data_IF_459713458296
#
_entry.id   IF_459713458296
#
_cell.length_a   1.000
_cell.length_b   1.000
_cell.length_c   1.000
_cell.angle_alpha   90.00
_cell.angle_beta   90.00
_cell.angle_gamma   90.00
#
_symmetry.space_group_name_H-M   'P 1'
#
loop_
_entity.id
_entity.type
_entity.pdbx_description
1 polymer ?
#
# COMPACT_ATOMS: atom_id res chain seq x y z
N UNK A 1 27.27 -27.60 -9.44
CA UNK A 1 26.69 -28.22 -8.72
C UNK A 1 26.40 -26.77 -7.46
N UNK A 2 24.43 -26.79 -7.15
CA UNK A 2 24.28 -25.96 -6.31
C UNK A 2 24.35 -26.47 -5.01
N UNK A 3 24.51 -26.35 -3.79
CA UNK A 3 24.60 -26.57 -2.32
C UNK A 3 23.48 -26.90 -2.11
N UNK A 4 22.68 -27.87 -1.55
CA UNK A 4 21.34 -27.65 -0.42
C UNK A 4 21.67 -26.41 0.55
N UNK A 5 20.63 -25.72 0.87
CA UNK A 5 20.46 -24.82 2.16
C UNK A 5 20.46 -26.00 3.10
N UNK A 6 21.90 -25.63 3.65
CA UNK A 6 21.82 -26.37 5.33
C UNK A 6 21.14 -26.31 6.24
N UNK A 7 20.97 -27.34 7.11
CA UNK A 7 19.53 -27.64 8.27
C UNK A 7 20.54 -25.69 9.15
N UNK A 8 19.23 -26.27 9.79
CA UNK A 8 19.57 -25.05 11.14
C UNK A 8 20.45 -25.60 12.33
N UNK A 9 21.63 -25.07 12.19
CA UNK A 9 22.44 -25.24 12.44
C UNK A 9 22.54 -24.73 14.39
N UNK A 10 23.15 -25.33 15.13
CA UNK A 10 22.76 -25.10 16.48
C UNK A 10 22.86 -23.45 16.50
N UNK A 11 23.79 -23.01 16.23
CA UNK A 11 24.66 -22.23 16.39
C UNK A 11 23.63 -20.86 16.09
N UNK A 12 22.96 -21.04 14.63
CA UNK A 12 21.44 -20.03 14.05
C UNK A 12 20.33 -20.46 14.96
N UNK A 13 19.65 -20.91 15.15
CA UNK A 13 18.92 -21.19 16.32
C UNK A 13 19.00 -20.00 17.46
N UNK A 14 20.26 -20.51 18.42
CA UNK A 14 20.75 -19.27 19.08
C UNK A 14 20.49 -18.07 18.86
N UNK A 15 20.29 -17.43 17.71
CA UNK A 15 19.99 -16.40 16.80
C UNK A 15 18.98 -16.47 16.37
N UNK A 16 18.06 -16.67 16.02
CA UNK A 16 16.64 -16.96 15.56
C UNK A 16 16.24 -15.51 16.64
N UNK A 17 16.15 -14.17 15.86
CA UNK A 17 14.94 -13.43 16.26
C UNK A 17 13.70 -13.15 15.51
N UNK A 18 12.51 -13.12 16.23
CA UNK A 18 10.89 -13.53 16.32
C UNK A 18 9.64 -12.24 16.64
N UNK A 19 9.46 -11.99 15.77
CA UNK A 19 8.57 -11.06 15.81
C UNK A 19 7.47 -11.20 16.49
N UNK A 20 7.34 -10.70 18.00
CA UNK A 20 6.25 -10.96 19.33
C UNK A 20 4.55 -10.56 19.20
N UNK A 21 4.36 -10.33 17.55
CA UNK A 21 2.82 -9.92 17.99
C UNK A 21 2.41 -11.11 16.67
N UNK A 22 3.03 -11.74 16.12
CA UNK A 22 2.25 -12.49 15.17
C UNK A 22 2.25 -13.69 15.32
N UNK A 23 1.72 -14.63 16.37
CA UNK A 23 1.80 -16.08 16.95
C UNK A 23 2.66 -16.60 16.22
N UNK A 24 4.13 -16.15 15.97
CA UNK A 24 5.08 -17.42 15.89
C UNK A 24 5.86 -17.50 16.86
N UNK A 25 5.48 -16.50 18.09
CA UNK A 25 5.94 -17.24 19.65
C UNK A 25 5.57 -18.56 20.04
N UNK A 26 3.73 -18.64 19.97
CA UNK A 26 3.02 -19.71 19.89
C UNK A 26 3.41 -20.80 19.26
N UNK A 27 3.84 -20.59 18.10
CA UNK A 27 3.71 -22.05 16.92
C UNK A 27 5.67 -22.60 17.46
N UNK A 28 6.19 -21.99 17.84
CA UNK A 28 7.81 -22.38 18.34
C UNK A 28 7.80 -22.81 19.53
N UNK A 29 7.45 -22.75 20.68
CA UNK A 29 7.09 -22.85 21.86
C UNK A 29 6.35 -24.20 21.30
N UNK A 30 5.35 -24.32 20.71
CA UNK A 30 4.09 -25.62 20.45
C UNK A 30 5.05 -26.50 19.53
N UNK A 31 6.18 -26.23 18.88
CA UNK A 31 7.08 -26.86 17.92
C UNK A 31 8.04 -27.52 18.77
N UNK A 32 8.03 -27.15 20.17
CA UNK A 32 9.18 -27.72 21.27
C UNK A 32 11.17 -26.57 21.02
N UNK A 33 10.71 -25.57 19.84
CA UNK A 33 11.51 -25.11 19.34
C UNK A 33 11.77 -23.20 19.68
N UNK A 34 12.15 -22.85 21.44
CA UNK A 34 11.28 -21.71 21.89
C UNK A 34 12.90 -20.75 21.40
N UNK A 35 11.86 -19.25 21.25
CA UNK A 35 12.76 -18.68 20.57
C UNK A 35 13.69 -17.76 21.37
N UNK A 36 14.89 -17.98 20.83
CA UNK A 36 16.34 -17.36 22.09
C UNK A 36 16.55 -15.99 22.10
N UNK A 37 15.64 -15.22 21.06
CA UNK A 37 15.63 -13.83 21.52
C UNK A 37 14.41 -13.07 20.48
N UNK A 38 13.61 -12.70 21.71
CA UNK A 38 12.24 -11.99 21.01
C UNK A 38 12.82 -10.70 20.33
N UNK A 39 12.25 -10.44 19.50
CA UNK A 39 11.90 -8.85 18.88
C UNK A 39 11.17 -8.33 19.84
N UNK A 40 11.47 -6.65 19.89
CA UNK A 40 10.60 -5.49 20.40
C UNK A 40 9.49 -5.60 19.44
N UNK A 41 7.96 -5.53 19.89
CA UNK A 41 6.74 -5.10 19.23
C UNK A 41 7.10 -3.78 18.00
N UNK A 42 7.26 -4.31 16.96
CA UNK A 42 7.21 -2.84 15.86
C UNK A 42 6.45 -3.24 15.33
N UNK A 43 6.08 -2.40 14.80
CA UNK A 43 4.47 -1.88 13.40
C UNK A 43 5.29 -2.54 12.06
N UNK A 44 6.28 -2.05 12.15
CA UNK A 44 6.69 -3.12 10.98
C UNK A 44 7.12 -4.56 10.93
N UNK A 45 6.59 -5.66 11.89
CA UNK A 45 6.46 -6.83 11.98
C UNK A 45 7.69 -7.55 11.69
N UNK A 46 7.55 -8.97 10.89
CA UNK A 46 8.05 -9.67 10.45
C UNK A 46 8.90 -8.82 9.10
N UNK A 47 8.33 -7.72 8.36
CA UNK A 47 9.69 -6.59 7.13
C UNK A 47 10.81 -6.61 7.28
N UNK A 48 10.63 -5.89 8.51
CA UNK A 48 11.69 -5.37 9.04
C UNK A 48 12.99 -6.26 9.57
N UNK A 49 12.65 -7.50 10.40
CA UNK A 49 13.31 -8.76 10.38
C UNK A 49 14.17 -9.39 9.37
N UNK A 50 13.15 -9.24 8.22
CA UNK A 50 13.53 -9.78 6.78
C UNK A 50 14.42 -8.73 5.98
N UNK A 51 14.29 -7.34 6.37
CA UNK A 51 15.30 -6.45 6.20
C UNK A 51 17.04 -6.55 7.09
N UNK A 52 17.07 -7.32 8.09
CA UNK A 52 18.05 -7.31 8.69
C UNK A 52 18.86 -8.77 8.66
N UNK A 53 17.75 -9.51 8.01
CA UNK A 53 18.82 -10.37 7.60
C UNK A 53 19.09 -10.19 6.03
N UNK A 54 18.36 -9.42 5.07
CA UNK A 54 18.67 -9.02 3.68
C UNK A 54 20.38 -8.24 3.45
N UNK A 55 20.09 -7.37 5.23
CA UNK A 55 21.68 -6.99 5.35
C UNK A 55 22.65 -7.27 5.77
N UNK A 56 22.21 -8.80 6.62
CA UNK A 56 23.21 -9.49 7.06
C UNK A 56 23.66 -9.33 8.74
N UNK A 57 22.86 -8.27 9.44
CA UNK A 57 22.72 -8.21 10.54
C UNK A 57 22.11 -9.22 11.72
N UNK A 58 21.53 -9.87 11.63
CA UNK A 58 21.06 -10.88 12.16
C UNK A 58 21.11 -11.96 10.96
N UNK A 59 21.51 -13.27 11.57
CA UNK A 59 21.52 -14.48 10.58
C UNK A 59 19.92 -15.21 10.06
N UNK A 60 18.86 -14.99 10.55
CA UNK A 60 18.02 -15.85 10.66
C UNK A 60 16.53 -15.00 11.15
N UNK A 61 15.65 -14.87 10.88
CA UNK A 61 14.19 -14.35 11.21
C UNK A 61 13.33 -15.87 10.96
N UNK A 62 11.93 -16.09 11.72
CA UNK A 62 10.88 -16.63 11.64
C UNK A 62 9.65 -15.88 10.32
N UNK A 63 8.99 -16.51 9.86
CA UNK A 63 8.39 -15.49 8.87
C UNK A 63 7.21 -16.33 8.44
N UNK A 64 5.96 -15.65 7.26
CA UNK A 64 5.42 -17.10 7.05
C UNK A 64 6.11 -16.81 5.27
N UNK A 65 5.96 -18.32 4.49
CA UNK A 65 6.57 -18.45 3.10
C UNK A 65 5.75 -17.63 2.17
N UNK A 66 4.41 -16.62 2.19
CA UNK A 66 4.34 -15.71 1.27
C UNK A 66 4.59 -14.09 2.25
N UNK A 67 4.98 -14.00 3.06
CA UNK A 67 5.60 -12.86 3.36
C UNK A 67 7.49 -13.04 3.04
N UNK A 68 8.22 -13.79 2.74
CA UNK A 68 9.53 -14.33 2.53
C UNK A 68 9.25 -14.06 1.20
N UNK A 69 8.42 -14.72 0.02
CA UNK A 69 8.07 -14.49 -1.20
C UNK A 69 8.20 -13.28 -1.70
N UNK A 70 7.44 -12.09 -0.74
CA UNK A 70 6.95 -11.22 -1.21
C UNK A 70 8.73 -9.87 -1.11
N UNK A 71 9.10 -9.78 0.38
CA UNK A 71 10.45 -9.76 0.34
C UNK A 71 11.59 -9.81 -0.31
N UNK A 72 11.55 -11.44 -1.04
CA UNK A 72 12.38 -11.36 -1.86
C UNK A 72 12.42 -11.11 -3.65
N UNK A 73 11.52 -9.90 -3.78
CA UNK A 73 11.40 -9.02 -4.80
C UNK A 73 11.94 -7.72 -4.43
N UNK A 74 12.31 -7.36 -3.60
CA UNK A 74 12.75 -6.15 -3.00
C UNK A 74 14.46 -6.69 -2.02
N UNK A 75 14.28 -7.35 -2.19
CA UNK A 75 15.98 -7.79 -1.41
C UNK A 75 16.19 -9.86 -2.00
N UNK A 76 17.12 -9.53 -2.86
CA UNK A 76 17.44 -11.33 -3.87
C UNK A 76 18.03 -11.96 -2.89
N UNK A 77 18.88 -11.52 -1.74
CA UNK A 77 19.84 -11.98 -0.55
C UNK A 77 18.94 -12.53 -0.20
N UNK A 78 17.80 -12.70 0.52
CA UNK A 78 17.13 -13.52 1.03
C UNK A 78 16.81 -14.61 0.62
N UNK A 79 16.54 -15.90 1.13
CA UNK A 79 16.57 -17.64 0.82
C UNK A 79 15.62 -17.70 1.88
N UNK A 80 14.77 -18.60 1.70
CA UNK A 80 13.52 -19.32 1.96
C UNK A 80 14.42 -20.38 3.11
N UNK A 81 14.18 -20.55 4.53
CA UNK A 81 15.44 -21.76 5.13
C UNK A 81 13.97 -22.92 5.30
N UNK A 82 14.19 -23.68 6.44
CA UNK A 82 13.19 -24.49 6.38
C UNK A 82 12.03 -24.37 7.40
N UNK A 83 11.06 -24.97 7.02
CA UNK A 83 9.06 -25.12 8.21
C UNK A 83 9.65 -25.04 9.52
N UNK A 84 8.98 -24.10 10.15
CA UNK A 84 9.39 -24.57 11.36
C UNK A 84 8.10 -24.95 12.38
N UNK A 85 7.72 -25.49 12.98
CA UNK A 85 6.16 -26.44 13.00
C UNK A 85 5.19 -27.08 12.23
N UNK A 86 4.25 -27.79 13.01
CA UNK A 86 3.15 -28.30 11.61
C UNK A 86 2.74 -26.80 11.19
N UNK A 87 2.08 -27.30 10.00
CA UNK A 87 1.25 -26.36 9.38
C UNK A 87 0.24 -26.44 9.43
N UNK A 88 -0.66 -25.24 10.56
CA UNK A 88 -1.80 -25.45 11.24
C UNK A 88 -2.58 -24.71 10.46
N UNK A 89 -3.51 -24.99 10.14
CA UNK A 89 -4.44 -24.20 9.25
C UNK A 89 -5.53 -23.24 9.93
N UNK A 90 -5.49 -22.14 9.30
CA UNK A 90 -6.33 -20.95 9.76
C UNK A 90 -7.94 -21.47 9.99
N UNK A 91 -8.39 -21.36 11.19
CA UNK A 91 -9.77 -21.24 11.54
C UNK A 91 -10.49 -20.16 12.20
N UNK A 92 -11.82 -20.30 11.88
CA UNK A 92 -12.82 -18.68 12.70
C UNK A 92 -12.55 -19.71 13.92
N UNK A 93 -12.09 -18.58 14.71
CA UNK A 93 -12.52 -18.65 16.37
C UNK A 93 -13.77 -18.18 16.60
N UNK A 94 -14.79 -19.20 17.64
CA UNK A 94 -15.84 -18.96 17.76
C UNK A 94 -16.49 -18.34 19.21
N UNK A 95 -17.28 -18.07 19.43
CA UNK A 95 -17.61 -18.03 20.78
C UNK A 95 -17.81 -19.58 21.55
N UNK A 96 -17.38 -20.14 22.75
CA UNK A 96 -17.26 -21.76 23.11
C UNK A 96 -19.12 -21.63 23.81
N UNK A 97 -19.74 -21.85 22.88
CA UNK A 97 -21.43 -22.09 23.59
C UNK A 97 -22.09 -23.44 23.44
N UNK A 98 -22.94 -23.92 24.62
CA UNK A 98 -23.50 -25.32 24.50
C UNK A 98 -24.35 -25.35 23.01
N UNK A 99 -24.83 -24.11 22.75
CA UNK A 99 -25.48 -24.24 21.37
C UNK A 99 -24.05 -24.36 20.13
N UNK A 100 -24.07 -25.77 19.26
CA UNK A 100 -23.08 -25.65 18.49
C UNK A 100 -24.17 -25.30 17.08
N UNK A 101 -25.53 -24.93 16.88
CA UNK A 101 -25.98 -24.95 15.88
C UNK A 101 -25.40 -23.92 14.86
N UNK A 102 -24.53 -22.99 15.30
CA UNK A 102 -23.85 -21.65 14.09
C UNK A 102 -22.66 -22.76 13.49
N UNK A 103 -21.53 -23.39 14.97
CA UNK A 103 -20.30 -24.31 14.51
C UNK A 103 -20.64 -24.81 13.48
N UNK A 104 -21.66 -25.88 13.37
CA UNK A 104 -22.17 -26.82 12.21
C UNK A 104 -22.61 -26.57 11.00
N UNK A 105 -22.91 -24.80 11.09
CA UNK A 105 -23.11 -24.74 9.48
C UNK A 105 -21.94 -23.68 8.97
N UNK A 106 -20.85 -23.63 9.80
CA UNK A 106 -19.59 -22.73 9.40
C UNK A 106 -18.59 -24.10 8.98
N UNK A 107 -18.85 -25.05 9.48
CA UNK A 107 -18.33 -26.36 9.27
C UNK A 107 -18.56 -26.89 7.92
N UNK A 108 -20.38 -26.79 7.36
CA UNK A 108 -20.91 -27.27 5.87
C UNK A 108 -20.62 -26.29 5.25
N UNK A 109 -20.60 -24.94 5.54
CA UNK A 109 -20.09 -23.60 4.65
C UNK A 109 -18.40 -24.31 3.90
N UNK A 110 -17.34 -24.37 5.00
CA UNK A 110 -16.19 -24.64 4.78
C UNK A 110 -15.95 -25.98 3.51
N UNK A 111 -16.48 -27.53 4.15
CA UNK A 111 -16.85 -28.40 3.23
C UNK A 111 -17.03 -28.22 2.19
N UNK A 112 -18.28 -27.21 1.88
CA UNK A 112 -19.03 -27.28 0.85
C UNK A 112 -17.92 -25.72 -0.44
N UNK A 113 -17.47 -25.29 0.15
CA UNK A 113 -16.71 -24.22 -0.09
C UNK A 113 -15.14 -24.55 -0.32
N UNK A 114 -14.77 -25.92 -0.33
CA UNK A 114 -13.58 -26.69 -0.64
C UNK A 114 -14.23 -27.56 -1.93
N UNK A 115 -15.06 -28.28 -1.90
CA UNK A 115 -15.65 -29.03 -2.69
C UNK A 115 -16.10 -28.53 -4.09
N UNK A 116 -16.49 -26.89 -3.74
CA UNK A 116 -17.18 -26.28 -5.05
C UNK A 116 -15.66 -25.79 -5.86
N UNK A 117 -14.72 -25.25 -5.37
CA UNK A 117 -13.69 -24.84 -5.54
C UNK A 117 -13.25 -23.40 -4.90
N UNK A 118 -14.62 -22.74 -4.53
CA UNK A 118 -14.47 -21.61 -4.11
C UNK A 118 -13.43 -21.04 -2.77
N UNK A 119 -13.16 -22.18 -2.15
CA UNK A 119 -11.64 -21.19 -1.52
C UNK A 119 -10.69 -21.00 -2.51
N UNK A 120 -10.45 -22.13 -3.46
CA UNK A 120 -8.99 -21.80 -4.11
C UNK A 120 -8.99 -20.58 -5.08
N UNK A 121 -10.14 -20.42 -5.70
CA UNK A 121 -10.72 -19.54 -6.19
C UNK A 121 -10.26 -17.82 -5.38
N UNK A 122 -11.00 -17.73 -4.34
CA UNK A 122 -10.96 -17.27 -3.14
C UNK A 122 -9.31 -16.30 -3.35
N UNK A 123 -8.53 -17.40 -2.96
CA UNK A 123 -6.99 -17.43 -2.85
C UNK A 123 -6.00 -16.96 -3.83
N UNK A 124 -6.94 -17.51 -5.25
CA UNK A 124 -6.28 -17.29 -6.41
C UNK A 124 -6.18 -15.41 -6.87
N UNK A 125 -7.66 -15.28 -6.32
CA UNK A 125 -7.93 -13.44 -6.61
C UNK A 125 -7.16 -12.53 -5.05
N UNK A 126 -7.22 -13.47 -3.93
CA UNK A 126 -6.62 -12.64 -3.12
C UNK A 126 -4.71 -12.49 -3.52
N UNK A 127 -4.18 -13.92 -3.63
CA UNK A 127 -2.91 -13.49 -4.31
C UNK A 127 -2.75 -12.99 -5.06
N UNK A 128 -3.88 -12.76 -6.45
CA UNK A 128 -3.41 -11.84 -7.50
C UNK A 128 -3.70 -10.70 -7.20
N UNK A 129 -4.25 -10.39 -6.42
CA UNK A 129 -4.28 -8.69 -5.87
C UNK A 129 -3.31 -8.11 -5.21
N UNK A 130 -2.64 -9.28 -3.99
CA UNK A 130 -1.98 -8.66 -2.92
C UNK A 130 -0.78 -8.89 -3.77
N UNK A 131 -0.01 -9.80 -4.49
CA UNK A 131 0.98 -9.38 -5.50
C UNK A 131 1.28 -8.70 -6.45
N UNK A 132 0.29 -7.87 -6.55
CA UNK A 132 0.21 -6.49 -7.17
C UNK A 132 0.76 -5.47 -7.06
N UNK A 133 -0.50 -5.31 -5.70
CA UNK A 133 -0.56 -3.94 -4.66
C UNK A 133 -0.01 -3.25 -4.25
N UNK A 134 0.57 -4.62 -2.82
CA UNK A 134 0.56 -4.28 -1.64
C UNK A 134 1.76 -4.00 -1.22
N UNK A 135 2.60 -3.21 -1.84
CA UNK A 135 3.74 -2.53 -1.68
C UNK A 135 3.56 -1.34 -1.70
N UNK A 136 3.56 0.06 -1.08
CA UNK A 136 3.52 1.22 -0.96
C UNK A 136 5.03 1.40 -0.89
N UNK A 137 5.71 2.31 -1.91
CA UNK A 137 7.66 2.03 -1.38
C UNK A 137 8.04 3.25 -0.29
N UNK A 138 7.65 3.22 0.76
CA UNK A 138 8.21 3.88 1.61
C UNK A 138 9.82 4.62 1.83
N UNK A 139 10.37 3.17 1.58
CA UNK A 139 11.92 3.25 1.87
C UNK A 139 12.50 3.94 0.67
N UNK A 140 11.82 3.43 -0.51
CA UNK A 140 12.24 4.43 -1.73
C UNK A 140 11.62 5.79 -2.05
N UNK A 141 10.82 6.02 -1.03
CA UNK A 141 10.16 7.34 -1.08
C UNK A 141 10.86 8.30 -0.18
N UNK A 142 11.62 7.80 0.90
CA UNK A 142 12.37 8.74 1.66
C UNK A 142 13.59 8.64 0.91
N UNK A 143 14.57 7.63 0.58
CA UNK A 143 15.80 7.78 -0.18
C UNK A 143 15.32 9.18 -1.72
N UNK A 144 13.93 9.18 -1.83
CA UNK A 144 13.74 10.41 -2.85
C UNK A 144 13.66 11.57 -2.36
N UNK A 145 12.87 11.45 -1.09
CA UNK A 145 13.09 12.90 -0.41
C UNK A 145 14.41 13.43 0.18
N UNK A 146 15.23 12.43 0.41
CA UNK A 146 16.91 13.31 0.33
C UNK A 146 17.23 13.10 -0.86
N UNK A 147 17.01 12.48 -2.12
CA UNK A 147 17.91 12.75 -3.42
C UNK A 147 17.24 13.28 -4.32
N UNK A 148 16.12 13.34 -4.29
CA UNK A 148 15.29 13.80 -5.30
C UNK A 148 14.55 15.19 -5.40
N UNK A 149 13.24 15.55 -4.20
CA UNK A 149 12.65 16.40 -3.77
C UNK A 149 13.26 17.72 -3.79
N UNK A 150 14.50 18.05 -3.06
CA UNK A 150 14.69 19.39 -3.15
C UNK A 150 15.23 19.89 -4.61
N UNK A 151 14.86 18.63 -5.70
CA UNK A 151 15.04 19.47 -7.29
C UNK A 151 13.94 19.84 -7.67
N UNK A 152 12.82 19.47 -6.95
CA UNK A 152 11.40 20.04 -7.58
C UNK A 152 10.24 21.07 -6.49
N UNK A 153 10.98 20.94 -4.79
CA UNK A 153 10.63 21.14 -4.14
C UNK A 153 9.47 23.01 -4.11
N UNK A 154 11.07 23.76 -5.06
CA UNK A 154 10.62 25.15 -4.99
C UNK A 154 9.25 25.18 -6.26
N UNK A 155 9.36 24.53 -7.08
CA UNK A 155 8.21 24.14 -7.91
C UNK A 155 6.52 23.74 -7.35
N UNK A 156 6.93 22.93 -6.62
CA UNK A 156 5.62 22.21 -5.43
C UNK A 156 5.53 23.36 -4.89
N UNK A 157 5.46 23.76 -3.72
CA UNK A 157 5.76 25.30 -3.10
C UNK A 157 4.87 26.37 -4.32
N UNK A 158 5.49 26.30 -5.31
CA UNK A 158 5.02 27.89 -6.07
C UNK A 158 3.66 27.46 -6.89
N UNK A 159 3.28 26.39 -7.73
CA UNK A 159 2.22 25.87 -8.28
C UNK A 159 1.26 25.73 -6.67
N UNK A 160 1.71 24.94 -6.02
CA UNK A 160 0.67 24.91 -4.64
C UNK A 160 0.04 26.22 -4.05
N UNK A 161 0.72 27.19 -3.96
CA UNK A 161 0.37 28.11 -3.59
C UNK A 161 -0.47 29.17 -4.38
N UNK A 162 -0.38 29.00 -6.04
CA UNK A 162 -0.74 29.81 -7.02
C UNK A 162 -2.59 29.23 -6.60
N UNK A 163 -2.89 27.99 -5.89
CA UNK A 163 -4.04 27.26 -5.96
C UNK A 163 -4.82 26.81 -4.76
N UNK A 164 -4.30 27.51 -3.59
CA UNK A 164 -4.50 27.41 -1.91
C UNK A 164 -4.38 25.77 -1.66
N UNK A 165 -3.51 25.15 -2.03
CA UNK A 165 -3.24 23.58 -1.80
C UNK A 165 -2.11 23.38 -1.48
N UNK A 166 -2.09 22.12 -0.36
CA UNK A 166 -0.98 21.96 0.14
C UNK A 166 0.56 21.50 -0.49
N UNK A 167 1.24 21.67 -0.49
CA UNK A 167 2.68 21.20 -1.11
C UNK A 167 3.01 20.06 -1.57
N UNK A 168 3.07 19.43 -0.18
CA UNK A 168 3.28 18.67 0.43
C UNK A 168 2.38 17.58 -0.18
N UNK A 169 0.80 17.58 -0.30
CA UNK A 169 -0.26 17.03 -1.02
C UNK A 169 0.09 16.86 -2.68
N UNK A 170 1.00 17.83 -3.53
CA UNK A 170 1.35 17.90 -5.24
C UNK A 170 2.45 16.91 -5.18
N UNK A 171 3.45 17.27 -4.21
CA UNK A 171 4.73 15.89 -3.96
C UNK A 171 4.37 14.83 -3.96
N UNK A 172 3.78 14.08 -2.93
CA UNK A 172 2.87 13.20 -2.90
C UNK A 172 2.50 12.39 -4.10
N UNK A 173 1.29 13.23 -4.60
CA UNK A 173 0.72 12.94 -6.29
C UNK A 173 1.68 12.79 -6.85
N UNK A 174 2.86 13.58 -7.70
CA UNK A 174 3.77 13.60 -8.08
C UNK A 174 4.90 12.30 -8.26
N UNK A 175 4.90 12.14 -7.09
CA UNK A 175 5.58 10.50 -6.27
C UNK A 175 4.74 9.02 -6.62
N UNK A 176 3.61 9.27 -6.15
CA UNK A 176 2.87 8.20 -6.37
C UNK A 176 2.78 8.33 -8.62
N UNK A 177 2.84 9.45 -9.31
CA UNK A 177 2.52 9.06 -10.54
C UNK A 177 3.77 8.92 -11.27
N UNK A 178 4.86 9.54 -10.40
CA UNK A 178 6.10 8.97 -11.64
C UNK A 178 7.04 8.39 -10.72
N UNK A 179 7.13 8.71 -9.39
CA UNK A 179 8.34 8.22 -8.70
C UNK A 179 9.53 9.70 -8.50
N UNK A 180 8.75 11.32 -8.67
CA UNK A 180 9.62 12.06 -9.12
C UNK A 180 10.25 11.74 -10.43
N UNK A 181 9.81 11.67 -11.89
CA UNK A 181 10.52 11.67 -12.57
C UNK A 181 10.16 12.40 -13.94
N UNK A 182 10.46 13.65 -14.11
CA UNK A 182 10.23 14.06 -15.43
C UNK A 182 10.57 13.30 -16.38
N UNK A 183 10.87 12.54 -16.91
CA UNK A 183 10.66 11.54 -17.88
C UNK A 183 10.00 10.72 -17.90
N UNK A 184 9.08 10.42 -17.09
CA UNK A 184 8.38 9.09 -17.09
C UNK A 184 6.89 9.27 -18.07
N UNK A 185 6.53 8.05 -18.79
CA UNK A 185 5.43 7.60 -20.02
C UNK A 185 4.97 6.26 -19.21
N UNK A 186 4.06 6.16 -19.78
CA UNK A 186 2.57 4.97 -19.67
C UNK A 186 2.36 4.45 -20.97
N UNK A 187 1.78 3.30 -21.17
CA UNK A 187 1.46 3.20 -22.21
C UNK A 187 0.52 3.36 -22.68
N UNK A 188 -0.68 4.52 -21.94
CA UNK A 188 -1.54 5.19 -21.91
C UNK A 188 -1.63 6.68 -22.62
N UNK A 189 -0.40 7.09 -22.80
CA UNK A 189 0.33 8.09 -23.68
C UNK A 189 0.05 9.54 -21.97
N UNK A 190 -0.41 9.19 -20.98
CA UNK A 190 0.56 10.06 -20.10
C UNK A 190 1.83 10.29 -19.66
N UNK A 191 2.46 11.18 -19.28
CA UNK A 191 3.48 11.82 -19.75
C UNK A 191 3.78 12.72 -18.50
N UNK A 192 5.06 12.73 -17.73
CA UNK A 192 5.81 14.01 -17.49
C UNK A 192 5.69 13.53 -15.52
N UNK A 193 6.25 14.06 -14.75
CA UNK A 193 6.27 14.71 -13.48
C UNK A 193 5.16 14.26 -12.98
N UNK A 194 3.77 14.73 -13.23
CA UNK A 194 2.54 14.74 -12.88
C UNK A 194 1.65 14.12 -14.03
N UNK A 195 2.60 12.83 -14.70
CA UNK A 195 1.60 12.22 -15.49
C UNK A 195 0.22 12.46 -16.62
N UNK A 196 0.18 13.91 -16.70
CA UNK A 196 -0.52 14.00 -17.69
C UNK A 196 -0.88 13.15 -19.06
N UNK A 197 -1.77 13.43 -19.63
CA UNK A 197 -2.59 12.90 -21.14
C UNK A 197 -2.76 14.02 -22.00
N UNK A 198 -2.55 14.00 -22.84
CA UNK A 198 -2.38 14.92 -24.20
C UNK A 198 -3.53 16.20 -24.18
N UNK A 199 -4.57 15.53 -23.67
CA UNK A 199 -5.68 16.80 -23.35
C UNK A 199 -5.61 17.46 -22.01
N UNK A 200 -5.65 16.90 -21.52
CA UNK A 200 -5.43 17.74 -19.62
C UNK A 200 -4.26 18.41 -19.74
N UNK A 201 -3.14 18.18 -20.19
CA UNK A 201 -2.06 18.63 -20.35
C UNK A 201 -2.20 20.27 -21.25
N UNK A 202 -2.73 20.31 -22.38
CA UNK A 202 -3.43 21.22 -23.36
C UNK A 202 -4.46 22.58 -22.64
N UNK A 203 -5.22 21.52 -21.94
CA UNK A 203 -6.65 22.64 -21.33
C UNK A 203 -5.96 22.96 -19.95
N UNK A 204 -4.30 22.31 -19.80
CA UNK A 204 -4.00 23.03 -18.24
C UNK A 204 -2.99 23.89 -18.30
N UNK A 205 -2.33 24.14 -19.58
CA UNK A 205 -1.02 24.94 -20.03
C UNK A 205 0.43 24.41 -20.34
N UNK A 206 0.13 23.24 -20.19
CA UNK A 206 1.43 22.16 -20.09
C UNK A 206 1.76 22.06 -21.66
N UNK A 207 2.59 22.94 -22.67
CA UNK A 207 2.88 22.89 -23.77
C UNK A 207 4.68 21.75 -23.79
N UNK A 208 5.04 21.43 -22.95
CA UNK A 208 5.47 20.35 -22.82
C UNK A 208 5.21 19.42 -21.77
N UNK A 209 5.35 18.42 -21.64
CA UNK A 209 5.15 17.59 -20.20
C UNK A 209 6.13 16.70 -19.69
N UNK A 210 7.32 16.84 -20.43
CA UNK A 210 8.69 16.48 -19.78
C UNK A 210 9.08 17.26 -19.20
N UNK A 211 9.17 18.52 -19.32
CA UNK A 211 9.60 19.76 -18.21
C UNK A 211 8.97 19.88 -17.04
N UNK A 212 9.78 19.91 -15.67
CA UNK A 212 9.15 19.22 -14.79
C UNK A 212 8.26 20.28 -14.28
N UNK A 213 8.74 21.61 -14.33
CA UNK A 213 7.90 23.20 -13.63
C UNK A 213 6.73 23.05 -14.50
N UNK A 214 6.62 23.02 -15.88
CA UNK A 214 5.25 22.72 -16.57
C UNK A 214 4.22 21.29 -16.46
N UNK A 215 4.67 20.47 -15.79
CA UNK A 215 4.49 19.28 -15.37
C UNK A 215 3.80 19.35 -14.16
N UNK A 216 4.94 19.82 -13.41
CA UNK A 216 3.93 20.63 -12.26
C UNK A 216 3.05 21.40 -11.91
N UNK A 217 2.76 22.28 -12.67
CA UNK A 217 2.14 23.76 -12.56
C UNK A 217 0.73 23.36 -13.36
N UNK A 218 0.58 22.86 -14.24
CA UNK A 218 -0.18 21.83 -14.64
C UNK A 218 -1.40 20.96 -14.06
N UNK A 219 -0.48 20.23 -13.63
CA UNK A 219 -0.51 19.37 -12.68
C UNK A 219 -1.52 19.54 -11.09
N UNK A 220 -1.17 20.45 -10.78
CA UNK A 220 -1.79 21.53 -9.74
C UNK A 220 -2.86 21.35 -9.98
N UNK A 221 -2.93 22.41 -11.06
CA UNK A 221 -3.97 23.18 -11.45
C UNK A 221 -4.94 22.13 -12.17
N UNK A 222 -5.23 21.25 -12.55
CA UNK A 222 -6.17 19.70 -12.88
C UNK A 222 -6.06 19.64 -11.59
N UNK A 223 -5.67 19.15 -10.34
CA UNK A 223 -6.18 18.98 -9.52
C UNK A 223 -7.05 19.94 -8.64
N UNK A 224 -6.77 21.08 -8.49
CA UNK A 224 -7.16 22.08 -8.67
C UNK A 224 -8.57 22.25 -8.72
N UNK A 225 -8.97 22.37 -9.89
CA UNK A 225 -9.90 22.35 -10.52
C UNK A 225 -11.16 20.79 -10.65
N UNK A 226 -10.54 19.86 -9.76
CA UNK A 226 -11.40 18.83 -10.00
C UNK A 226 -11.59 19.04 -8.18
N UNK A 227 -10.84 19.53 -7.53
CA UNK A 227 -11.45 19.87 -6.21
C UNK A 227 -12.28 20.93 -6.02
N UNK A 228 -12.70 22.04 -6.76
CA UNK A 228 -13.66 22.92 -7.17
C UNK A 228 -15.01 22.29 -8.26
N UNK A 229 -14.66 21.44 -8.79
CA UNK A 229 -15.73 20.34 -9.16
C UNK A 229 -16.42 19.82 -8.45
N UNK A 230 -15.85 19.33 -7.71
CA UNK A 230 -16.53 18.46 -6.23
C UNK A 230 -17.58 19.18 -5.38
N UNK A 231 -17.43 20.61 -5.68
CA UNK A 231 -18.64 21.41 -5.06
C UNK A 231 -18.21 21.03 -3.50
N UNK A 232 -18.91 22.81 -2.86
CA UNK A 232 -18.99 22.70 -1.20
C UNK A 232 -19.96 21.62 -0.79
N UNK A 233 -20.83 21.00 -1.27
CA UNK A 233 -21.52 19.69 -0.67
C UNK A 233 -20.85 18.88 -0.56
N UNK A 234 -19.61 18.63 -0.63
CA UNK A 234 -18.43 17.74 -0.08
C UNK A 234 -17.35 17.92 1.17
N UNK A 235 -17.68 17.78 2.15
CA UNK A 235 -16.57 18.22 3.54
C UNK A 235 -15.25 17.45 3.22
N UNK A 236 -14.47 18.22 3.53
CA UNK A 236 -12.87 17.43 3.64
C UNK A 236 -12.78 17.13 5.51
N UNK A 237 -11.68 15.82 5.54
CA UNK A 237 -11.15 15.37 4.17
C UNK A 237 -11.29 14.72 3.21
N UNK A 238 -12.69 14.49 3.21
CA UNK A 238 -13.01 13.88 2.12
C UNK A 238 -13.61 14.17 0.42
N UNK A 239 -13.03 15.62 0.60
CA UNK A 239 -13.45 16.03 -0.82
C UNK A 239 -11.82 16.09 -1.36
N UNK A 240 -10.76 16.38 -0.94
CA UNK A 240 -9.66 15.79 -1.06
C UNK A 240 -8.76 14.12 -1.35
N UNK A 241 -9.67 13.42 -0.70
CA UNK A 241 -9.53 12.27 -1.18
C UNK A 241 -10.57 12.10 -2.36
N UNK A 242 -11.52 12.05 -2.76
CA UNK A 242 -12.33 12.30 -3.63
C UNK A 242 -11.40 12.77 -4.86
N UNK A 243 -11.07 13.83 -4.74
CA UNK A 243 -10.19 15.01 -5.58
C UNK A 243 -9.45 13.96 -6.43
N UNK A 244 -8.56 13.29 -5.28
CA UNK A 244 -7.01 12.20 -5.92
C UNK A 244 -7.77 11.10 -6.88
N UNK A 245 -9.48 10.33 -6.21
CA UNK A 245 -9.97 9.67 -6.90
C UNK A 245 -9.87 10.27 -8.33
N UNK A 246 -10.75 10.96 -8.38
CA UNK A 246 -11.08 11.61 -10.00
C UNK A 246 -9.58 11.92 -10.83
N UNK A 247 -8.32 12.49 -9.56
CA UNK A 247 -7.32 12.54 -10.89
C UNK A 247 -6.66 11.20 -11.65
N UNK A 248 -6.97 10.30 -10.44
CA UNK A 248 -6.82 9.02 -11.69
C UNK A 248 -7.67 8.33 -12.34
N UNK A 249 -8.98 8.28 -12.05
CA UNK A 249 -10.12 7.96 -12.84
C UNK A 249 -10.70 8.98 -13.74
N UNK A 250 -10.46 10.01 -13.50
CA UNK A 250 -11.35 10.90 -14.06
C UNK A 250 -12.81 11.82 -13.45
N UNK A 251 -13.22 12.70 -13.87
CA UNK A 251 -13.84 13.58 -13.23
C UNK A 251 -15.48 12.11 -13.52
N UNK A 252 -15.65 12.23 -14.53
CA UNK A 252 -16.54 11.01 -15.18
C UNK A 252 -16.88 9.32 -14.89
N UNK A 253 -15.04 8.96 -14.25
CA UNK A 253 -14.97 7.97 -13.56
C UNK A 253 -15.73 8.12 -11.91
N UNK A 254 -15.44 8.74 -11.59
CA UNK A 254 -15.66 9.33 -10.04
C UNK A 254 -17.34 9.48 -9.89
N UNK A 255 -17.89 10.25 -10.73
CA UNK A 255 -19.20 10.58 -10.83
C UNK A 255 -20.12 9.34 -10.64
N UNK A 256 -19.25 8.08 -11.74
CA UNK A 256 -20.15 6.61 -11.64
C UNK A 256 -19.89 6.45 -10.10
N UNK A 257 -19.18 6.05 -9.90
CA UNK A 257 -19.11 5.77 -8.17
C UNK A 257 -19.78 6.73 -7.35
N UNK A 258 -19.86 7.74 -7.44
CA UNK A 258 -20.56 8.79 -6.29
C UNK A 258 -22.05 7.96 -6.77
N UNK A 259 -22.48 8.43 -8.01
CA UNK A 259 -23.59 7.41 -8.53
C UNK A 259 -24.56 6.18 -7.82
N UNK A 260 -23.43 5.04 -7.91
CA UNK A 260 -23.20 3.98 -7.57
C UNK A 260 -23.68 3.89 -6.20
N UNK A 261 -22.61 4.85 -5.44
CA UNK A 261 -23.22 5.01 -3.55
C UNK A 261 -24.81 5.32 -3.85
N UNK A 262 -25.00 6.31 -4.20
CA UNK A 262 -26.43 6.30 -3.90
C UNK A 262 -27.27 5.84 -3.85
N UNK A 263 -27.20 4.83 -5.36
CA UNK A 263 -28.31 3.64 -5.67
C UNK A 263 -27.90 2.19 -4.58
N UNK A 264 -27.09 2.53 -3.65
CA UNK A 264 -26.96 1.52 -2.93
C UNK A 264 -27.48 2.26 -1.21
N UNK A 265 -28.35 3.80 -1.58
CA UNK A 265 -28.63 3.75 -0.11
C UNK A 265 -27.00 4.77 0.80
N UNK A 266 -26.01 4.98 0.18
CA UNK A 266 -24.54 5.65 1.10
C UNK A 266 -24.71 7.42 1.01
N UNK A 267 -23.82 7.69 1.90
CA UNK A 267 -23.24 9.27 0.98
C UNK A 267 -22.25 9.60 0.28
N UNK A 268 -22.88 9.47 -1.01
CA UNK A 268 -21.87 10.08 -2.00
C UNK A 268 -20.49 11.02 -1.70
N UNK A 269 -21.14 11.86 -0.88
CA UNK A 269 -19.63 12.66 -0.38
C UNK A 269 -18.70 12.47 0.82
N UNK A 270 -18.68 10.85 0.81
CA UNK A 270 -17.86 10.49 1.49
C UNK A 270 -16.78 9.07 1.13
N UNK A 271 -15.73 9.82 1.13
CA UNK A 271 -14.28 8.75 0.68
C UNK A 271 -14.28 6.99 1.25
N UNK A 272 -14.86 6.89 2.58
CA UNK A 272 -14.98 5.48 2.76
C UNK A 272 -15.91 4.62 1.88
N UNK A 273 -17.58 5.15 1.82
CA UNK A 273 -18.35 5.41 1.10
C UNK A 273 -18.32 4.90 -0.54
N UNK A 274 -17.83 5.86 -1.52
CA UNK A 274 -17.41 5.47 -2.93
C UNK A 274 -15.93 4.46 -2.94
N UNK A 275 -14.97 4.73 -1.77
CA UNK A 275 -13.81 3.66 -1.94
C UNK A 275 -14.32 1.94 -1.62
N UNK A 276 -15.45 1.94 -1.19
CA UNK A 276 -16.42 0.68 -0.94
C UNK A 276 -16.59 0.17 -2.48
N UNK A 277 -17.29 1.37 -3.17
CA UNK A 277 -18.16 0.94 -4.69
C UNK A 277 -17.13 0.58 -5.69
N UNK A 278 -15.69 1.48 -5.74
CA UNK A 278 -14.79 1.56 -6.90
C UNK A 278 -14.52 0.14 -7.39
N UNK A 279 -14.41 -0.58 -6.43
CA UNK A 279 -13.59 -2.48 -7.01
C UNK A 279 -14.98 -3.07 -7.97
N UNK A 280 -16.30 -2.47 -7.68
CA UNK A 280 -17.22 -3.33 -8.69
C UNK A 280 -17.04 -2.81 -10.16
N UNK A 281 -17.00 -1.39 -9.74
CA UNK A 281 -17.26 -0.69 -11.20
C UNK A 281 -16.14 -0.76 -12.62
N UNK A 282 -15.32 -1.69 -12.27
CA UNK A 282 -14.54 -2.43 -13.65
C UNK A 282 -13.78 -3.79 -13.07
N UNK A 283 -14.19 -5.11 -13.74
CA UNK A 283 -13.15 -6.34 -13.18
C UNK A 283 -11.98 -6.50 -12.85
N UNK A 284 -11.45 -6.90 -11.65
CA UNK A 284 -10.24 -7.83 -11.21
C UNK A 284 -9.86 -6.30 -11.10
N UNK A 285 -8.40 -6.27 -11.04
CA UNK A 285 -7.17 -5.32 -10.75
C UNK A 285 -7.36 -4.14 -11.14
N UNK A 286 -8.54 -3.35 -12.18
CA UNK A 286 -8.65 -2.03 -12.44
C UNK A 286 -9.66 -1.23 -11.44
N UNK A 287 -10.41 -2.08 -10.87
CA UNK A 287 -11.69 -1.56 -10.03
C UNK A 287 -10.75 -1.14 -8.54
N UNK A 288 -9.35 -2.07 -8.40
CA UNK A 288 -8.96 -1.50 -7.06
C UNK A 288 -7.62 -0.07 -7.81
N UNK A 289 -7.62 0.13 -8.65
CA UNK A 289 -6.28 0.90 -9.12
C UNK A 289 -6.99 2.26 -8.46
N UNK A 290 -7.52 3.09 -8.51
CA UNK A 290 -7.76 4.25 -7.77
C UNK A 290 -8.05 4.55 -6.18
N UNK A 291 -8.27 3.06 -5.58
CA UNK A 291 -8.03 2.96 -4.32
C UNK A 291 -6.72 2.97 -3.65
N UNK A 292 -5.83 2.13 -4.42
CA UNK A 292 -4.38 1.91 -4.24
C UNK A 292 -3.69 3.24 -4.48
N UNK A 293 -4.25 4.00 -5.93
CA UNK A 293 -3.67 5.16 -5.52
C UNK A 293 -3.85 6.30 -4.45
N UNK A 294 -5.10 6.27 -4.18
CA UNK A 294 -5.60 7.97 -3.14
C UNK A 294 -4.65 7.16 -1.99
N UNK A 295 -5.08 5.64 -1.64
CA UNK A 295 -4.14 5.17 -0.01
C UNK A 295 -2.56 5.63 0.13
N UNK A 296 -2.28 5.16 -1.31
CA UNK A 296 -0.54 5.32 -1.43
C UNK A 296 -0.02 6.93 -0.97
N UNK A 297 -1.08 8.16 -2.04
CA UNK A 297 -0.55 9.77 -1.69
C UNK A 297 -1.06 10.16 -0.27
N UNK A 298 -1.91 9.44 -0.16
CA UNK A 298 -2.51 10.01 1.59
C UNK A 298 -0.58 9.26 2.78
N UNK A 299 -0.47 7.86 2.19
CA UNK A 299 1.00 7.76 3.08
C UNK A 299 2.03 8.40 2.84
N UNK A 300 2.19 8.79 1.41
CA UNK A 300 3.33 9.80 1.08
C UNK A 300 3.21 11.48 1.60
N UNK A 301 2.05 11.56 1.71
CA UNK A 301 1.48 13.08 2.28
C UNK A 301 1.65 12.87 4.20
N UNK A 302 1.31 12.16 4.64
CA UNK A 302 1.43 12.00 6.15
C UNK A 302 3.22 11.97 6.56
N UNK A 303 4.09 11.42 5.50
CA UNK A 303 5.52 11.52 5.90
C UNK A 303 6.16 12.38 5.51
N UNK A 304 5.94 13.02 4.21
CA UNK A 304 5.83 14.39 3.60
C UNK A 304 5.48 15.89 4.77
N UNK A 305 4.45 15.77 5.71
CA UNK A 305 4.15 16.01 6.73
C UNK A 305 4.67 16.01 8.21
N UNK A 306 4.92 15.07 8.35
CA UNK A 306 6.17 14.66 9.38
C UNK A 306 7.42 15.15 9.49
N UNK A 307 7.97 16.24 8.51
CA UNK A 307 9.01 16.67 8.73
C UNK A 307 8.94 17.93 8.77
N UNK A 308 9.26 18.35 9.84
CA UNK A 308 9.70 19.80 9.56
C UNK A 308 10.89 19.70 10.09
N UNK A 309 12.15 21.03 9.70
CA UNK A 309 13.24 21.19 9.38
C UNK A 309 14.45 21.63 10.64
N UNK A 310 14.51 21.18 11.99
CA UNK A 310 15.39 20.96 12.69
C UNK A 310 15.82 19.90 13.50
N UNK A 311 16.81 19.80 13.56
CA UNK A 311 17.73 18.62 14.42
C UNK A 311 17.27 17.16 14.64
N UNK A 312 18.02 16.33 14.80
CA UNK A 312 18.01 14.98 14.80
C UNK A 312 17.43 14.41 16.25
N UNK A 313 16.71 13.46 16.10
CA UNK A 313 16.10 12.35 16.97
C UNK A 313 14.70 12.45 17.56
N UNK A 314 14.03 11.35 16.58
CA UNK A 314 12.89 10.20 17.66
C UNK A 314 11.97 11.23 18.61
N UNK A 315 10.32 10.82 18.38
CA UNK A 315 9.61 9.89 17.76
C UNK A 315 8.69 9.82 17.32
N UNK A 316 6.89 9.60 16.79
CA UNK A 316 6.82 8.58 17.70
C UNK A 316 5.62 8.04 16.59
N UNK A 317 4.27 7.63 17.37
CA UNK A 317 2.79 7.31 16.95
C UNK A 317 2.16 8.31 16.60
N UNK A 318 1.19 7.83 16.03
CA UNK A 318 -0.12 6.68 15.85
C UNK A 318 -0.69 7.01 14.16
N UNK A 319 -1.28 5.45 13.69
CA UNK A 319 -1.39 4.37 13.69
C UNK A 319 -1.09 3.91 12.58
#
# INVERSE_FOLDING_TARGET
>A
MRRRPRELTPSAARQLRVSSSDGYVQRLVAAGEPPVALAPRSPLGTVRLLEQVAAGEIPCTLAQRDEVERARQRMPSLRLGEAVGPVGSIGWLMRNTHDESLARQVDRFFVQARKSGLLAQLRKQEHGLRRRFDVVDLEGFRRAMETKLPRFEADFRRAAAEHGVDWRLVAALAYQESRWNPRAESPRGARGLMMLISATARSMGAHDRFDASASIAAGTRYLAWLHEQLGDEVAEPDRTWLTLAAYNIGPGGLARARRHVVKQGGNPNRWPEVRRVLPSLQPGARGWEPVFHVESVRRYFALLSSVDPVDGRLVLVDL
#
